data_IF_272062034166
#
_entry.id   IF_272062034166
#
_cell.length_a   1.000
_cell.length_b   1.000
_cell.length_c   1.000
_cell.angle_alpha   90.00
_cell.angle_beta   90.00
_cell.angle_gamma   90.00
#
_symmetry.space_group_name_H-M   'P 1'
#
loop_
_entity.id
_entity.type
_entity.pdbx_description
1 polymer ?
#
# COMPACT_ATOMS: atom_id res chain seq x y z
N UNK A 1 -3.04 -11.78 14.10
CA UNK A 1 -2.20 -11.97 14.03
C UNK A 1 -1.45 -10.48 14.82
N UNK A 2 -1.84 -9.24 14.70
CA UNK A 2 -1.45 -7.97 14.99
C UNK A 2 -1.77 -7.77 16.72
N UNK A 3 -3.42 -8.00 16.66
CA UNK A 3 -3.70 -8.20 18.40
C UNK A 3 -3.10 -9.28 19.02
N UNK A 4 -2.73 -10.25 18.89
CA UNK A 4 -1.78 -11.25 19.41
C UNK A 4 -0.34 -10.67 19.64
N UNK A 5 0.01 -9.95 18.37
CA UNK A 5 1.39 -9.03 19.03
C UNK A 5 1.55 -7.89 19.80
N UNK A 6 0.22 -7.70 20.40
CA UNK A 6 0.17 -6.87 21.63
C UNK A 6 -0.14 -5.78 20.81
N UNK A 7 -0.52 -5.32 19.28
CA UNK A 7 -0.94 -4.07 18.51
C UNK A 7 -2.93 -3.60 18.90
N UNK A 8 -3.26 -2.45 18.79
CA UNK A 8 -4.35 -2.04 18.83
C UNK A 8 -4.35 -1.87 17.69
N UNK A 9 -5.76 -2.55 17.01
CA UNK A 9 -5.98 -2.39 15.68
C UNK A 9 -6.84 -2.51 15.14
N UNK A 10 -7.00 -1.17 14.06
CA UNK A 10 -8.24 -0.73 13.56
C UNK A 10 -8.78 -0.98 12.16
N UNK A 11 -9.69 -1.63 11.63
CA UNK A 11 -10.26 -1.53 10.76
C UNK A 11 -11.21 -1.04 9.99
N UNK A 12 -10.97 -0.41 9.32
CA UNK A 12 -11.75 0.59 8.32
C UNK A 12 -13.06 0.20 7.35
N UNK A 13 -14.27 0.23 7.98
CA UNK A 13 -15.15 -0.51 6.95
C UNK A 13 -16.32 0.51 6.39
N UNK A 14 -16.50 0.02 5.01
CA UNK A 14 -17.55 0.92 4.43
C UNK A 14 -19.23 0.26 5.01
N UNK A 15 -19.33 -1.00 5.26
CA UNK A 15 -20.34 -1.44 5.91
C UNK A 15 -20.06 -2.84 6.82
N UNK A 16 -20.75 -3.23 7.48
CA UNK A 16 -20.28 -4.40 8.93
C UNK A 16 -20.04 -5.68 8.26
N UNK A 17 -19.10 -5.58 8.23
CA UNK A 17 -18.37 -7.10 7.62
C UNK A 17 -18.56 -8.76 8.34
N UNK A 18 -19.64 -8.65 9.06
CA UNK A 18 -20.20 -9.25 9.99
C UNK A 18 -19.61 -10.04 11.15
N UNK A 19 -18.23 -10.86 10.51
CA UNK A 19 -17.08 -11.78 11.07
C UNK A 19 -15.96 -11.11 11.11
N UNK A 20 -15.57 -9.90 12.29
CA UNK A 20 -14.71 -9.18 12.33
C UNK A 20 -13.94 -9.83 13.35
N UNK A 21 -12.53 -10.13 13.43
CA UNK A 21 -11.40 -10.89 14.54
C UNK A 21 -11.56 -10.23 15.67
N UNK A 22 -11.82 -11.21 16.81
CA UNK A 22 -11.96 -10.68 18.60
C UNK A 22 -10.78 -9.46 18.66
N UNK A 23 -11.21 -8.46 19.10
CA UNK A 23 -10.02 -7.17 20.05
C UNK A 23 -10.31 -6.56 18.39
N UNK A 24 -10.30 -6.96 16.80
CA UNK A 24 -10.29 -5.39 16.26
C UNK A 24 -11.22 -4.09 16.24
N UNK A 25 -10.75 -3.33 16.23
CA UNK A 25 -12.01 -2.25 16.76
C UNK A 25 -12.27 -1.73 15.39
N UNK A 26 -13.81 -1.83 14.67
CA UNK A 26 -14.55 -1.28 13.61
C UNK A 26 -14.51 0.03 13.64
N UNK A 27 -14.10 0.89 12.57
CA UNK A 27 -14.14 2.38 12.49
C UNK A 27 -14.98 2.37 11.27
N UNK A 28 -15.58 3.51 11.06
CA UNK A 28 -16.31 3.96 9.89
C UNK A 28 -15.41 4.87 8.62
N UNK A 29 -15.45 4.43 7.54
CA UNK A 29 -13.73 4.54 6.42
C UNK A 29 -14.83 5.42 5.76
N UNK A 30 -15.80 5.81 6.19
CA UNK A 30 -16.49 6.99 5.28
C UNK A 30 -15.89 8.43 5.95
N UNK A 31 -15.43 8.86 7.27
CA UNK A 31 -14.15 9.18 7.62
C UNK A 31 -13.26 9.92 6.67
N UNK A 32 -12.64 8.98 6.22
CA UNK A 32 -11.44 8.99 5.70
C UNK A 32 -11.91 9.42 4.03
N UNK A 33 -12.79 8.75 3.31
CA UNK A 33 -12.97 8.81 2.18
C UNK A 33 -14.29 8.80 2.09
N UNK A 34 -15.06 9.38 1.28
CA UNK A 34 -16.55 9.31 1.19
C UNK A 34 -17.09 8.23 0.31
N UNK A 35 -17.87 7.23 0.36
CA UNK A 35 -18.16 5.86 -0.21
C UNK A 35 -18.48 6.25 -1.86
N UNK A 36 -18.76 7.20 -2.18
CA UNK A 36 -18.76 7.64 -3.83
C UNK A 36 -17.56 8.12 -4.30
N UNK A 37 -16.48 8.39 -3.41
CA UNK A 37 -15.04 7.89 -4.05
C UNK A 37 -14.38 6.68 -4.31
N UNK A 38 -15.37 5.26 -3.96
CA UNK A 38 -15.36 4.38 -4.08
C UNK A 38 -14.47 4.00 -6.14
N UNK A 39 -13.28 3.71 -6.11
CA UNK A 39 -12.99 3.17 -7.39
C UNK A 39 -12.54 2.21 -7.94
N UNK A 40 -13.71 1.79 -8.91
CA UNK A 40 -12.88 0.34 -9.07
C UNK A 40 -11.90 0.39 -10.50
N UNK A 41 -10.86 -0.49 -10.68
CA UNK A 41 -10.47 -0.67 -11.58
C UNK A 41 -11.50 -1.55 -12.50
N UNK A 42 -11.07 -1.32 -13.95
CA UNK A 42 -11.60 -2.01 -15.07
C UNK A 42 -12.03 -3.12 -14.97
N UNK A 43 -10.66 -4.10 -14.06
CA UNK A 43 -11.07 -5.43 -13.71
C UNK A 43 -12.00 -5.99 -12.73
N UNK A 44 -12.85 -4.53 -11.74
CA UNK A 44 -13.20 -4.76 -10.87
C UNK A 44 -12.72 -4.48 -9.40
N UNK A 45 -11.09 -4.50 -9.65
CA UNK A 45 -10.65 -4.23 -8.47
C UNK A 45 -10.47 -3.15 -7.43
N UNK A 46 -10.03 -3.21 -6.54
CA UNK A 46 -10.13 -2.46 -5.30
C UNK A 46 -8.79 -1.47 -4.99
N UNK A 47 -7.88 -2.06 -5.29
CA UNK A 47 -5.88 -1.95 -4.80
C UNK A 47 -6.41 -0.33 -5.63
N UNK A 48 -6.70 0.58 -6.79
CA UNK A 48 -6.49 1.60 -6.45
C UNK A 48 -6.98 2.52 -5.81
N UNK A 49 -8.33 1.77 -5.41
CA UNK A 49 -8.86 2.67 -4.27
C UNK A 49 -8.47 2.72 -2.91
N UNK A 50 -7.53 1.57 -2.50
CA UNK A 50 -7.09 1.12 -1.47
C UNK A 50 -5.86 2.21 -1.23
N UNK A 51 -4.61 2.44 -2.51
CA UNK A 51 -3.94 3.13 -2.16
C UNK A 51 -4.21 4.36 -2.13
N UNK A 52 -5.27 5.09 -2.80
CA UNK A 52 -5.88 6.26 -1.98
C UNK A 52 -6.20 6.39 -1.01
N UNK A 53 -7.26 5.40 -0.25
CA UNK A 53 -7.40 5.49 0.93
C UNK A 53 -6.51 5.27 1.97
N UNK A 54 -5.25 4.46 2.06
CA UNK A 54 -4.22 4.41 2.97
C UNK A 54 -3.56 5.61 2.98
N UNK A 55 -3.26 6.75 1.65
CA UNK A 55 -2.48 7.66 1.56
C UNK A 55 -2.95 8.61 2.51
N UNK A 56 -4.58 9.11 2.21
CA UNK A 56 -5.49 10.04 3.16
C UNK A 56 -5.59 9.31 4.54
N UNK A 57 -5.35 8.60 5.04
CA UNK A 57 -5.57 7.66 6.27
C UNK A 57 -4.30 8.28 7.12
N UNK A 58 -3.33 7.70 6.30
CA UNK A 58 -1.87 8.62 7.16
C UNK A 58 -2.12 9.78 7.36
N UNK A 59 -2.61 10.73 6.04
CA UNK A 59 -2.89 12.01 6.54
C UNK A 59 -3.31 12.81 7.16
N UNK A 60 -4.35 11.45 8.29
CA UNK A 60 -5.36 12.33 9.38
C UNK A 60 -4.19 11.55 10.92
N UNK A 61 -3.39 11.44 10.62
CA UNK A 61 -2.27 10.75 11.85
C UNK A 61 -2.20 9.45 12.23
N UNK A 62 -2.74 8.72 11.33
CA UNK A 62 -2.84 7.46 11.97
C UNK A 62 -1.11 6.64 11.50
N UNK A 63 -0.76 5.66 12.50
CA UNK A 63 1.00 5.41 12.98
C UNK A 63 1.05 4.50 11.96
N UNK A 64 0.40 3.69 11.73
CA UNK A 64 1.22 2.64 11.05
C UNK A 64 -0.48 1.97 10.02
N UNK A 65 -0.21 2.22 8.73
CA UNK A 65 -1.03 1.12 7.88
C UNK A 65 -0.68 -0.49 7.29
N UNK A 66 -1.33 -1.14 6.96
CA UNK A 66 -1.20 -2.26 7.09
C UNK A 66 -2.64 -2.69 6.11
N UNK A 67 -1.88 -3.71 5.09
CA UNK A 67 -3.33 -4.29 4.30
C UNK A 67 -3.56 -5.57 5.05
N UNK A 68 -4.87 -5.96 4.58
CA UNK A 68 -5.42 -7.18 5.37
C UNK A 68 -4.90 -8.45 5.21
N UNK A 69 -4.12 -8.72 3.98
CA UNK A 69 -3.09 -9.69 3.80
C UNK A 69 -1.85 -9.75 4.66
N UNK A 70 -1.54 -9.21 5.34
CA UNK A 70 -0.21 -9.13 6.27
C UNK A 70 -0.58 -9.96 7.10
N UNK A 71 0.48 -10.50 7.50
CA UNK A 71 0.83 -11.61 8.58
C UNK A 71 1.93 -11.11 9.86
N UNK A 72 1.65 -10.52 10.51
CA UNK A 72 2.47 -9.96 12.26
C UNK A 72 3.20 -11.39 12.64
N UNK A 73 4.53 -11.52 12.75
CA UNK A 73 5.18 -12.31 13.08
C UNK A 73 5.66 -11.62 14.39
N UNK A 74 5.94 -10.32 14.23
CA UNK A 74 6.71 -9.64 15.77
C UNK A 74 5.89 -8.82 15.60
N UNK A 75 6.11 -7.84 16.84
CA UNK A 75 5.54 -6.57 16.88
C UNK A 75 5.99 -5.68 16.33
N UNK A 76 5.52 -4.94 15.52
CA UNK A 76 5.79 -3.63 14.68
C UNK A 76 6.47 -2.52 15.74
N UNK A 77 7.59 -1.94 15.28
CA UNK A 77 7.96 -0.73 16.19
C UNK A 77 7.44 0.74 15.39
N UNK A 78 7.45 1.20 16.08
CA UNK A 78 7.06 3.03 15.46
C UNK A 78 8.05 3.30 15.01
N UNK A 79 8.36 3.99 13.60
CA UNK A 79 9.29 4.68 13.00
C UNK A 79 8.65 5.68 12.11
N UNK A 80 9.16 7.01 12.38
CA UNK A 80 8.69 7.55 11.06
C UNK A 80 8.72 7.67 9.67
N UNK A 81 9.53 6.57 9.48
CA UNK A 81 9.03 5.96 8.73
C UNK A 81 9.18 4.38 8.30
N UNK A 82 8.18 3.74 8.08
CA UNK A 82 8.27 2.36 7.78
C UNK A 82 8.03 1.95 6.49
N UNK A 83 8.71 1.20 5.69
CA UNK A 83 8.06 0.53 4.38
C UNK A 83 9.17 -0.38 4.29
N UNK A 84 9.14 -1.04 3.10
CA UNK A 84 10.06 -2.32 2.87
C UNK A 84 10.48 -2.07 1.68
N UNK A 85 11.27 -2.68 0.89
CA UNK A 85 11.40 -3.42 -0.24
C UNK A 85 10.92 -4.58 -0.62
N UNK A 86 10.01 -4.81 -1.36
CA UNK A 86 9.59 -5.92 -1.91
C UNK A 86 10.10 -6.56 -3.31
N UNK A 87 11.10 -5.44 -3.62
CA UNK A 87 12.37 -6.57 -4.64
C UNK A 87 13.65 -5.88 -4.72
N UNK A 88 14.61 -5.53 -5.02
CA UNK A 88 15.43 -4.75 -5.53
C UNK A 88 15.35 -3.37 -6.20
N UNK A 89 14.57 -3.55 -7.13
CA UNK A 89 13.78 -2.20 -7.18
C UNK A 89 12.80 -1.67 -6.80
N UNK A 90 11.90 -2.13 -5.92
CA UNK A 90 10.39 -1.63 -5.74
C UNK A 90 10.24 -1.91 -4.10
N UNK A 91 9.93 -0.74 -3.89
CA UNK A 91 9.30 -0.41 -2.34
C UNK A 91 7.59 -0.47 -2.46
N UNK A 92 6.98 -1.45 -1.61
CA UNK A 92 5.85 -2.05 -1.56
C UNK A 92 4.88 -1.45 -0.82
N UNK A 93 3.52 -0.68 -0.30
CA UNK A 93 2.97 0.19 0.16
C UNK A 93 2.45 -0.94 1.68
N UNK A 94 2.37 -1.77 1.14
CA UNK A 94 1.49 -2.77 2.44
C UNK A 94 1.53 -2.72 3.88
N UNK A 95 2.81 -2.33 4.32
CA UNK A 95 3.15 -1.65 5.50
C UNK A 95 3.82 -0.69 5.34
N UNK A 96 2.87 1.09 5.77
CA UNK A 96 3.37 1.55 5.66
C UNK A 96 3.07 3.08 7.01
N UNK A 97 4.11 3.45 7.09
CA UNK A 97 4.10 4.89 8.22
C UNK A 97 5.13 6.05 7.51
N UNK A 98 4.25 7.20 7.84
CA UNK A 98 4.93 8.29 7.22
C UNK A 98 4.49 9.57 8.24
N UNK A 99 5.20 10.08 8.42
CA UNK A 99 5.24 11.38 9.32
C UNK A 99 3.95 12.56 8.53
N UNK A 100 3.19 12.94 9.06
CA UNK A 100 2.10 14.22 8.86
C UNK A 100 2.93 15.40 8.69
N UNK A 101 2.53 15.69 7.30
CA UNK A 101 3.49 17.11 7.12
C UNK A 101 4.54 16.78 6.46
N UNK A 102 5.03 15.60 6.44
CA UNK A 102 6.58 14.91 5.45
C UNK A 102 6.38 15.29 3.74
N UNK A 103 7.04 15.95 3.23
CA UNK A 103 7.28 16.35 1.91
C UNK A 103 6.97 14.84 1.37
N UNK A 104 6.70 13.77 1.26
CA UNK A 104 6.10 12.33 0.81
C UNK A 104 5.04 12.47 0.74
N UNK A 105 4.72 12.56 2.01
CA UNK A 105 3.07 12.38 2.48
C UNK A 105 2.59 13.52 2.10
N UNK A 106 3.03 14.56 1.54
CA UNK A 106 2.27 15.70 0.59
C UNK A 106 1.87 15.25 -0.27
N UNK A 107 3.43 14.93 -1.48
CA UNK A 107 2.98 14.51 -2.66
C UNK A 107 2.43 13.42 -2.69
N UNK A 108 2.28 12.43 -1.99
CA UNK A 108 1.49 11.01 -2.60
C UNK A 108 -0.11 11.47 -2.26
N UNK A 109 -0.35 12.76 -1.11
CA UNK A 109 -1.87 13.19 -1.19
C UNK A 109 -2.11 14.12 -2.15
N UNK A 110 -1.30 15.00 -2.76
CA UNK A 110 -1.41 15.80 -3.94
C UNK A 110 -1.80 15.18 -4.74
N UNK A 111 -1.28 14.03 -5.37
CA UNK A 111 -0.96 13.01 -6.34
C UNK A 111 -2.07 12.62 -6.71
N UNK A 112 -2.98 11.79 -5.30
CA UNK A 112 -3.98 11.06 -5.77
C UNK A 112 -5.66 11.81 -5.51
N UNK A 113 -5.17 13.47 -5.14
CA UNK A 113 -6.12 14.39 -5.33
C UNK A 113 -6.43 15.21 -6.65
N UNK A 114 -5.28 14.58 -7.62
CA UNK A 114 -5.17 15.22 -9.12
C UNK A 114 -5.50 14.26 -9.65
N UNK A 115 -6.17 12.84 -10.35
CA UNK A 115 -6.27 11.71 -10.83
C UNK A 115 -6.07 12.34 -12.12
N UNK A 116 -5.82 13.84 -12.88
CA UNK A 116 -5.91 13.89 -14.12
C UNK A 116 -4.08 14.12 -14.74
N UNK A 117 -3.16 14.01 -13.22
CA UNK A 117 -1.76 14.38 -13.27
C UNK A 117 -1.14 13.47 -14.07
N UNK A 118 -0.32 13.99 -15.15
CA UNK A 118 0.74 12.99 -15.56
C UNK A 118 1.80 11.89 -14.88
N UNK A 119 1.60 10.57 -15.01
CA UNK A 119 2.56 9.86 -14.29
C UNK A 119 4.20 10.49 -14.44
N UNK A 120 4.52 10.93 -13.55
CA UNK A 120 6.16 11.52 -13.55
C UNK A 120 7.02 10.56 -13.43
N UNK A 121 6.45 9.41 -12.86
CA UNK A 121 7.01 8.20 -12.34
C UNK A 121 6.92 6.83 -13.34
N UNK A 122 6.52 7.12 -14.46
CA UNK A 122 6.75 6.15 -15.55
C UNK A 122 7.30 6.73 -16.33
N UNK A 123 8.27 5.48 -17.01
CA UNK A 123 9.48 5.15 -17.86
C UNK A 123 8.47 6.15 -19.29
N UNK A 124 9.66 6.96 -19.89
CA UNK A 124 9.47 7.70 -20.89
C UNK A 124 8.68 7.18 -21.69
N UNK A 125 9.27 5.83 -22.47
CA UNK A 125 8.02 5.26 -23.54
C UNK A 125 6.38 5.43 -23.13
N UNK A 126 6.44 4.84 -21.29
CA UNK A 126 5.21 4.92 -21.25
C UNK A 126 4.41 5.92 -20.95
N UNK A 127 5.43 7.28 -20.64
CA UNK A 127 4.73 8.60 -20.78
C UNK A 127 4.17 8.91 -21.75
N UNK A 128 4.64 8.78 -23.24
CA UNK A 128 4.59 9.21 -24.30
C UNK A 128 3.01 8.71 -24.89
N UNK A 129 3.02 6.91 -24.60
CA UNK A 129 1.95 6.43 -24.60
C UNK A 129 0.72 6.42 -23.78
N UNK A 130 1.05 7.37 -22.84
CA UNK A 130 0.16 7.76 -22.10
C UNK A 130 -0.61 9.40 -22.51
N UNK A 131 0.45 9.89 -23.04
CA UNK A 131 -0.07 11.29 -23.34
C UNK A 131 -0.57 11.41 -24.73
N UNK A 132 -0.19 10.75 -25.50
CA UNK A 132 -1.28 9.72 -27.24
C UNK A 132 -2.45 9.37 -26.36
N UNK A 133 -2.90 9.11 -25.35
CA UNK A 133 -4.27 8.16 -25.41
C UNK A 133 -4.66 9.45 -24.42
N UNK A 134 -4.11 10.21 -23.60
CA UNK A 134 -4.41 11.73 -23.40
C UNK A 134 -5.48 12.53 -24.70
N UNK A 135 -4.37 12.63 -25.55
CA UNK A 135 -4.85 13.55 -26.38
C UNK A 135 -6.11 13.11 -27.03
N UNK A 136 -6.10 11.63 -26.95
CA UNK A 136 -7.23 11.03 -27.85
C UNK A 136 -8.71 10.90 -27.01
N UNK A 137 -8.41 11.47 -25.81
CA UNK A 137 -9.56 11.81 -24.84
C UNK A 137 -10.01 10.01 -24.57
N UNK A 138 -9.02 9.39 -24.07
CA UNK A 138 -8.94 8.32 -24.08
C UNK A 138 -8.46 7.47 -22.48
N UNK A 139 -8.21 8.33 -21.55
CA UNK A 139 -7.66 8.73 -20.77
C UNK A 139 -8.01 9.86 -19.71
N UNK A 140 -8.89 9.49 -18.70
CA UNK A 140 -9.56 10.42 -17.90
C UNK A 140 -9.29 10.85 -16.67
N UNK A 141 -8.66 9.71 -16.05
CA UNK A 141 -7.64 9.50 -14.26
C UNK A 141 -7.06 8.09 -14.13
N UNK A 142 -7.20 8.18 -12.76
CA UNK A 142 -6.57 6.82 -12.65
C UNK A 142 -7.02 5.20 -13.02
N UNK A 143 -7.95 5.14 -13.26
CA UNK A 143 -9.01 4.11 -13.80
C UNK A 143 -8.19 3.48 -14.88
N UNK A 144 -7.50 4.49 -16.11
CA UNK A 144 -6.99 3.82 -17.10
C UNK A 144 -5.56 3.55 -16.91
N UNK A 145 -5.12 3.97 -16.03
CA UNK A 145 -3.77 3.42 -15.22
C UNK A 145 -3.38 2.18 -15.03
N UNK A 146 -2.46 1.24 -15.83
CA UNK A 146 -1.89 -0.09 -15.41
C UNK A 146 -2.56 0.03 -13.29
N UNK A 147 -2.79 -1.45 -13.39
CA UNK A 147 -3.05 -1.83 -12.14
C UNK A 147 -1.93 -1.35 -10.97
N UNK A 148 -1.79 -1.16 -9.91
CA UNK A 148 -0.77 -0.63 -8.94
C UNK A 148 -0.37 0.17 -9.04
N UNK A 149 -0.41 1.01 -9.80
CA UNK A 149 0.58 2.41 -10.83
C UNK A 149 0.71 3.60 -9.81
N UNK A 150 -0.38 3.98 -8.48
CA UNK A 150 -0.38 4.47 -7.83
C UNK A 150 0.00 4.42 -6.42
N UNK A 151 0.21 2.79 -6.21
CA UNK A 151 1.20 2.49 -5.13
C UNK A 151 2.62 2.02 -4.84
N UNK A 152 3.04 0.75 -5.45
CA UNK A 152 4.75 0.89 -5.23
C UNK A 152 5.07 1.53 -6.41
N UNK A 153 5.26 1.49 -7.25
CA UNK A 153 5.50 2.49 -8.00
C UNK A 153 5.80 3.62 -7.80
N UNK A 154 4.70 4.62 -7.81
CA UNK A 154 5.01 5.99 -7.30
C UNK A 154 5.20 6.07 -5.65
N UNK A 155 5.13 5.54 -4.51
CA UNK A 155 5.80 5.48 -3.45
C UNK A 155 7.31 5.39 -3.61
N UNK A 156 7.81 4.23 -4.57
CA UNK A 156 9.30 4.00 -4.95
C UNK A 156 10.24 5.58 -5.90
N UNK A 157 9.07 5.93 -6.52
CA UNK A 157 9.58 7.54 -7.24
C UNK A 157 9.36 8.38 -6.15
N UNK A 158 9.21 8.74 -5.22
CA UNK A 158 8.54 9.65 -4.25
C UNK A 158 9.51 9.74 -2.99
N UNK A 159 10.08 8.11 -2.80
CA UNK A 159 10.75 7.51 -1.88
C UNK A 159 11.96 8.06 -2.38
N UNK A 160 12.44 7.41 -3.88
CA UNK A 160 14.11 8.56 -4.48
C UNK A 160 13.80 9.34 -4.81
N UNK A 161 12.99 10.86 -4.72
CA UNK A 161 12.98 12.36 -5.05
C UNK A 161 12.99 12.54 -3.50
N UNK A 162 12.66 12.37 -3.06
CA UNK A 162 12.82 12.72 -1.27
C UNK A 162 14.07 12.41 -0.59
N UNK A 163 15.05 11.40 -1.16
CA UNK A 163 16.14 10.87 -0.74
C UNK A 163 16.09 9.47 0.42
N UNK A 164 14.53 9.07 0.74
CA UNK A 164 14.28 7.91 1.87
C UNK A 164 14.30 6.67 1.27
N UNK A 165 15.37 6.32 0.24
CA UNK A 165 15.44 5.45 -0.11
C UNK A 165 16.03 4.39 0.86
N UNK A 166 16.77 5.17 1.72
CA UNK A 166 17.77 4.09 3.01
C UNK A 166 17.16 3.97 3.65
N UNK A 167 15.95 4.30 4.17
CA UNK A 167 14.93 4.09 5.19
C UNK A 167 14.19 3.04 4.83
N UNK A 168 14.00 2.73 3.39
CA UNK A 168 13.18 0.71 3.67
C UNK A 168 13.80 -0.11 4.21
N UNK A 169 13.19 -0.79 4.95
CA UNK A 169 13.44 -2.11 5.26
C UNK A 169 13.90 -2.91 4.24
N UNK A 170 14.97 -3.82 4.39
CA UNK A 170 15.20 -5.05 3.24
C UNK A 170 13.81 -6.01 3.19
N UNK A 171 14.07 -6.87 2.05
CA UNK A 171 12.77 -7.70 1.67
C UNK A 171 12.22 -8.01 2.42
N UNK A 172 13.47 -9.11 3.35
CA UNK A 172 12.93 -10.37 4.65
C UNK A 172 12.17 -9.72 5.39
N UNK A 173 12.49 -8.37 5.72
CA UNK A 173 11.45 -7.76 7.18
C UNK A 173 9.92 -7.93 6.54
N UNK A 174 9.82 -7.72 5.81
CA UNK A 174 7.81 -7.93 5.28
C UNK A 174 7.58 -8.46 4.04
N UNK A 175 8.62 -8.71 3.27
CA UNK A 175 8.24 -9.64 1.70
C UNK A 175 8.89 -10.93 1.49
N UNK A 176 9.36 -11.61 2.52
CA UNK A 176 10.17 -12.41 2.46
C UNK A 176 9.93 -13.92 1.58
N UNK A 177 7.92 -13.64 1.00
CA UNK A 177 7.64 -14.54 0.23
C UNK A 177 7.43 -13.92 -1.27
N UNK A 178 8.85 -13.99 -1.81
CA UNK A 178 8.85 -13.30 -2.95
C UNK A 178 8.67 -14.34 -4.39
N UNK A 179 8.06 -15.19 -3.82
CA UNK A 179 7.55 -16.52 -4.82
C UNK A 179 5.96 -15.98 -5.31
N UNK A 180 5.12 -14.84 -4.15
CA UNK A 180 3.99 -15.21 -3.91
C UNK A 180 2.70 -15.80 -3.25
N UNK A 181 1.60 -15.59 -3.31
CA UNK A 181 0.66 -16.61 -3.06
C UNK A 181 0.86 -18.37 -3.23
N UNK A 182 1.29 -18.57 -4.24
CA UNK A 182 1.84 -19.94 -4.38
C UNK A 182 2.51 -20.45 -4.13
N UNK A 183 3.03 -19.90 -2.93
CA UNK A 183 4.44 -20.82 -2.09
C UNK A 183 3.35 -21.06 -1.01
N UNK A 184 2.36 -20.47 -0.59
CA UNK A 184 1.24 -20.42 0.96
C UNK A 184 0.14 -21.50 0.56
N UNK A 185 0.28 -22.03 -0.65
CA UNK A 185 -0.93 -23.02 -1.64
C UNK A 185 -0.13 -24.21 -1.76
N UNK A 186 1.29 -24.59 -1.14
CA UNK A 186 1.91 -25.86 -1.73
C UNK A 186 1.85 -26.22 -0.13
N UNK A 187 0.98 -27.35 0.20
CA UNK A 187 0.70 -28.08 1.40
C UNK A 187 1.88 -28.40 2.61
N UNK A 188 2.89 -28.65 1.48
CA UNK A 188 4.27 -29.12 2.27
C UNK A 188 4.96 -27.44 2.89
N UNK A 189 4.61 -26.25 2.54
CA UNK A 189 4.94 -25.44 3.06
C UNK A 189 4.09 -24.74 4.08
N UNK A 190 4.70 -23.89 5.23
CA UNK A 190 4.08 -22.99 6.03
C UNK A 190 4.52 -21.91 6.38
N UNK A 191 4.28 -20.53 7.05
CA UNK A 191 4.32 -19.29 7.26
C UNK A 191 5.70 -19.57 7.61
N UNK A 192 5.90 -20.49 8.51
CA UNK A 192 7.47 -20.56 9.51
C UNK A 192 8.47 -20.57 8.76
N UNK A 193 8.41 -21.46 7.36
CA UNK A 193 9.22 -21.53 6.32
C UNK A 193 9.75 -20.26 5.81
N UNK A 194 9.07 -19.43 6.03
CA UNK A 194 9.39 -17.91 5.31
C UNK A 194 10.08 -17.05 6.51
N UNK A 195 9.91 -16.82 7.72
CA UNK A 195 10.58 -16.48 8.85
C UNK A 195 11.64 -16.22 9.19
N UNK A 196 12.55 -15.48 8.92
CA UNK A 196 13.88 -15.25 8.68
C UNK A 196 13.78 -14.38 10.19
N UNK A 197 15.16 -14.00 10.69
CA UNK A 197 15.63 -13.62 12.13
C UNK A 197 15.40 -12.05 11.99
N UNK A 198 15.28 -11.29 10.77
CA UNK A 198 14.61 -10.07 10.42
C UNK A 198 12.95 -9.77 10.64
N UNK A 199 12.50 -11.10 10.04
CA UNK A 199 11.35 -11.11 9.18
C UNK A 199 10.09 -10.43 10.81
N UNK A 200 9.47 -9.19 10.32
CA UNK A 200 8.37 -8.70 11.10
C UNK A 200 6.86 -8.79 10.88
N UNK A 201 7.13 -8.63 9.34
CA UNK A 201 5.16 -9.55 8.91
C UNK A 201 5.95 -10.26 7.73
N UNK A 202 4.61 -10.64 6.80
CA UNK A 202 4.47 -11.80 5.49
C UNK A 202 3.34 -11.37 5.24
N UNK A 203 3.50 -10.95 3.67
CA UNK A 203 2.75 -10.09 3.03
C UNK A 203 1.88 -11.55 2.06
N UNK A 204 0.95 -11.72 2.24
CA UNK A 204 0.74 -12.94 2.23
C UNK A 204 -0.25 -13.38 0.33
N UNK A 205 0.04 -12.17 -0.38
CA UNK A 205 -0.48 -11.84 -1.85
C UNK A 205 -1.55 -11.93 -2.04
#
# INVERSE_FOLDING_TARGET
SFIRAGHRTLLHVYDDPGDAPAGVELVDATRILARERIIRHRNGGLALFADIFRYKLLATGAEIYIDCDMYCVRPLRRRPYLFGWESQTRINNAVLSLPVGSPILADLVETVDHPKRFPEWYSWSKRLRFGALRALGRVRGFEALPHASIGPPLLTYLARKHGLLGEASPVDVFYPNVEGAGTLLDPRKSIADLVKPETLAIHLW
#
